data_IF_810985890061
#
_entry.id   IF_810985890061
#
_cell.length_a   1.000
_cell.length_b   1.000
_cell.length_c   1.000
_cell.angle_alpha   90.00
_cell.angle_beta   90.00
_cell.angle_gamma   90.00
#
_symmetry.space_group_name_H-M   'P 1'
#
loop_
_entity.id
_entity.type
_entity.pdbx_description
1 polymer ?
#
# COMPACT_ATOMS: atom_id res chain seq x y z
N UNK A 1 0.99 4.84 4.89
CA UNK A 1 1.60 3.93 3.71
C UNK A 1 2.03 4.60 2.31
N UNK A 2 3.39 4.59 2.19
CA UNK A 2 3.69 4.89 1.17
C UNK A 2 2.25 4.65 -0.29
N UNK A 3 2.02 5.63 -1.16
CA UNK A 3 0.91 6.04 -1.95
C UNK A 3 0.61 4.88 -2.82
N UNK A 4 -0.37 5.08 -3.58
CA UNK A 4 -1.09 4.04 -4.61
C UNK A 4 -0.06 3.83 -5.56
N UNK A 5 1.25 4.83 -5.92
CA UNK A 5 1.70 4.25 -7.00
C UNK A 5 3.20 3.59 -6.87
N UNK A 6 3.99 3.90 -5.19
CA UNK A 6 4.94 3.48 -4.62
C UNK A 6 4.91 2.06 -4.35
N UNK A 7 3.80 1.65 -3.94
CA UNK A 7 3.05 -0.01 -3.82
C UNK A 7 2.85 -0.80 -5.65
N UNK A 8 2.68 -0.22 -6.02
CA UNK A 8 2.75 -0.86 -7.69
C UNK A 8 3.70 -0.90 -8.34
N UNK A 9 4.34 0.36 -7.89
CA UNK A 9 6.37 0.20 -8.82
C UNK A 9 6.66 -0.65 -7.95
N UNK A 10 7.10 -0.77 -6.57
CA UNK A 10 7.49 -1.99 -5.74
C UNK A 10 6.61 -3.53 -6.13
N UNK A 11 5.27 -3.61 -6.42
CA UNK A 11 4.88 -5.01 -7.23
C UNK A 11 5.14 -4.96 -8.19
N UNK A 12 5.53 -4.06 -9.41
CA UNK A 12 6.09 -4.47 -10.75
C UNK A 12 7.82 -4.63 -10.52
N UNK A 13 8.21 -4.53 -9.64
CA UNK A 13 9.90 -4.69 -9.56
C UNK A 13 9.62 -6.01 -8.84
N UNK A 14 8.99 -6.64 -8.21
CA UNK A 14 9.02 -7.55 -7.35
C UNK A 14 8.41 -8.59 -8.60
N UNK A 15 7.43 -8.73 -9.52
CA UNK A 15 7.00 -8.94 -11.00
C UNK A 15 8.29 -9.24 -11.84
N UNK A 16 9.29 -8.21 -11.84
CA UNK A 16 10.39 -8.63 -12.34
C UNK A 16 11.56 -9.62 -12.23
N UNK A 17 11.31 -9.65 -10.99
CA UNK A 17 12.40 -10.84 -10.31
C UNK A 17 11.21 -12.34 -10.53
N UNK A 18 10.28 -12.48 -11.31
CA UNK A 18 10.00 -13.39 -11.59
C UNK A 18 10.12 -15.15 -10.29
N UNK A 19 9.74 -14.53 -9.32
CA UNK A 19 9.41 -15.36 -7.97
C UNK A 19 8.45 -16.35 -8.31
N UNK A 20 9.00 -17.72 -8.09
CA UNK A 20 8.03 -18.83 -7.58
C UNK A 20 6.87 -18.78 -7.26
N UNK A 21 6.19 -17.98 -6.47
CA UNK A 21 4.85 -17.35 -6.13
C UNK A 21 3.78 -16.79 -7.08
N UNK A 22 4.66 -16.07 -7.71
CA UNK A 22 4.00 -15.47 -9.00
C UNK A 22 4.42 -15.86 -10.58
N UNK A 23 4.94 -16.76 -10.52
CA UNK A 23 5.49 -17.41 -11.93
C UNK A 23 4.43 -17.83 -12.92
N UNK A 24 3.92 -16.92 -14.10
CA UNK A 24 2.71 -17.75 -14.86
C UNK A 24 1.31 -17.53 -14.65
N UNK A 25 1.16 -16.39 -13.72
CA UNK A 25 -0.30 -15.84 -13.64
C UNK A 25 -0.99 -15.08 -15.13
N UNK A 26 -1.85 -15.80 -14.77
CA UNK A 26 -3.43 -15.83 -15.32
C UNK A 26 -3.48 -14.16 -15.18
N UNK A 27 -4.13 -13.27 -16.71
CA UNK A 27 -4.58 -12.44 -16.03
C UNK A 27 -5.72 -11.63 -15.01
N UNK A 28 -6.56 -12.69 -14.31
CA UNK A 28 -7.34 -12.69 -13.35
C UNK A 28 -6.41 -12.64 -12.42
N UNK A 29 -5.48 -13.50 -11.88
CA UNK A 29 -4.42 -13.46 -10.86
C UNK A 29 -3.81 -12.12 -10.76
N UNK A 30 -3.56 -11.54 -11.71
CA UNK A 30 -2.16 -10.48 -12.06
C UNK A 30 -3.29 -9.53 -11.66
N UNK A 31 -4.72 -9.30 -11.73
CA UNK A 31 -5.62 -8.76 -11.43
C UNK A 31 -5.45 -8.45 -9.54
N UNK A 32 -5.68 -9.44 -9.28
CA UNK A 32 -5.91 -9.49 -8.01
C UNK A 32 -4.31 -9.52 -7.28
N UNK A 33 -3.48 -9.94 -8.09
CA UNK A 33 -2.25 -9.43 -6.80
C UNK A 33 -1.92 -7.64 -7.04
N UNK A 34 -2.66 -7.23 -8.09
CA UNK A 34 -2.25 -5.58 -8.45
C UNK A 34 -3.36 -4.97 -7.23
N UNK A 35 -4.83 -5.22 -6.88
CA UNK A 35 -5.67 -5.45 -5.81
C UNK A 35 -4.71 -5.79 -4.05
N UNK A 36 -3.72 -6.85 -4.13
CA UNK A 36 -3.18 -6.86 -2.94
C UNK A 36 -2.27 -5.74 -3.04
N UNK A 37 -1.95 -5.84 -3.79
CA UNK A 37 -0.64 -4.57 -3.62
C UNK A 37 -1.36 -3.08 -2.54
N UNK A 38 -2.09 -3.15 -2.74
CA UNK A 38 -3.17 -2.07 -1.41
C UNK A 38 -3.54 -2.83 -0.36
N UNK A 39 -3.03 -4.27 0.22
CA UNK A 39 -3.46 -4.70 1.31
C UNK A 39 -5.05 -4.31 1.98
N UNK A 40 -4.83 -4.12 3.63
CA UNK A 40 -6.34 -3.56 3.76
C UNK A 40 -7.12 -2.27 3.61
N UNK A 41 -5.82 -1.23 3.03
CA UNK A 41 -6.10 0.11 2.78
C UNK A 41 -7.49 0.45 1.99
N UNK A 42 -7.36 -0.77 0.84
CA UNK A 42 -8.74 -0.73 -0.16
C UNK A 42 -10.27 -0.32 0.83
N UNK A 43 -10.04 -1.02 2.26
CA UNK A 43 -11.19 -0.67 2.99
C UNK A 43 -11.79 0.74 3.84
N UNK A 44 -10.29 1.56 3.54
CA UNK A 44 -10.18 2.82 3.70
C UNK A 44 -11.26 3.82 2.82
N UNK A 45 -11.94 3.40 1.91
CA UNK A 45 -12.40 4.26 1.08
C UNK A 45 -13.56 3.33 0.99
N UNK A 46 -14.54 2.53 1.92
CA UNK A 46 -15.90 2.63 2.24
C UNK A 46 -16.20 3.61 2.98
N UNK A 47 -17.21 4.49 2.10
CA UNK A 47 -17.77 5.60 2.64
C UNK A 47 -16.63 6.65 3.37
N UNK A 48 -15.35 6.68 2.95
CA UNK A 48 -14.43 7.28 3.40
C UNK A 48 -14.15 8.55 4.42
N UNK A 49 -15.31 9.35 4.09
CA UNK A 49 -15.75 10.58 5.13
C UNK A 49 -15.84 10.36 6.01
N UNK A 50 -16.40 9.32 6.56
CA UNK A 50 -16.82 9.08 8.34
C UNK A 50 -16.63 7.85 8.66
N UNK A 51 -16.58 7.42 9.71
CA UNK A 51 -16.31 6.23 10.33
C UNK A 51 -16.85 5.26 10.51
N UNK A 52 -17.00 4.13 9.78
CA UNK A 52 -17.75 3.55 9.91
C UNK A 52 -17.32 1.63 10.18
N UNK A 53 -17.70 0.64 10.48
CA UNK A 53 -17.59 -0.26 10.72
C UNK A 53 -16.23 -1.53 9.48
N UNK A 54 -16.68 -0.76 8.08
CA UNK A 54 -15.47 -1.28 6.99
C UNK A 54 -14.13 -0.82 7.30
N UNK A 55 -13.83 0.12 6.93
CA UNK A 55 -12.93 1.24 7.37
C UNK A 55 -12.21 0.78 8.24
N UNK A 56 -12.81 0.85 9.82
CA UNK A 56 -12.56 -0.07 10.96
C UNK A 56 -11.50 -0.98 10.82
N UNK A 57 -11.85 -2.22 9.98
CA UNK A 57 -11.48 -2.94 9.62
C UNK A 57 -9.43 -2.54 9.14
N UNK A 58 -9.74 -1.86 8.15
CA UNK A 58 -9.01 -1.69 7.44
C UNK A 58 -7.67 -0.92 8.30
N UNK A 59 -8.00 0.02 9.09
CA UNK A 59 -6.83 0.72 10.19
C UNK A 59 -6.92 -0.22 11.27
N UNK A 60 -7.63 -1.05 12.10
CA UNK A 60 -7.34 -1.89 12.80
C UNK A 60 -6.00 -2.90 12.78
N UNK A 61 -5.99 -3.58 11.10
CA UNK A 61 -4.90 -4.19 10.65
C UNK A 61 -3.49 -3.61 10.49
N UNK A 62 -3.70 -2.25 10.56
CA UNK A 62 -2.01 -1.94 10.79
C UNK A 62 -1.57 -2.00 12.31
N UNK A 63 -2.29 -1.92 13.05
CA UNK A 63 -1.59 -2.00 14.74
C UNK A 63 -1.27 -3.44 14.88
N UNK A 64 -2.07 -4.30 14.76
CA UNK A 64 -1.61 -6.16 14.80
C UNK A 64 -0.30 -6.49 13.77
N UNK A 65 -0.03 -7.95 14.47
CA UNK A 65 1.13 -8.04 13.73
C UNK A 65 0.86 -8.73 12.65
N UNK A 66 1.02 -8.58 11.61
CA UNK A 66 0.72 -9.24 9.95
C UNK A 66 0.50 -10.73 10.51
N UNK A 67 0.67 -11.52 10.96
CA UNK A 67 0.54 -13.10 11.43
C UNK A 67 -1.24 -13.03 11.45
N UNK A 68 -1.40 -12.22 11.86
CA UNK A 68 -3.04 -12.25 12.71
C UNK A 68 -3.73 -12.32 11.45
N UNK A 69 -3.19 -11.84 10.46
CA UNK A 69 -4.01 -12.01 9.33
C UNK A 69 -3.53 -12.86 8.70
N UNK A 70 -2.17 -13.18 8.11
CA UNK A 70 -1.61 -14.25 6.84
C UNK A 70 -1.74 -15.91 7.58
N UNK A 71 -1.59 -15.76 9.19
CA UNK A 71 -2.22 -16.83 9.55
C UNK A 71 -3.27 -17.79 9.46
N UNK A 72 -4.73 -17.05 9.80
CA UNK A 72 -5.83 -17.32 9.40
C UNK A 72 -6.42 -17.31 7.75
N UNK A 73 -5.79 -16.33 6.83
CA UNK A 73 -5.88 -16.03 5.43
C UNK A 73 -5.25 -17.44 5.38
N UNK A 74 -4.10 -18.18 5.07
CA UNK A 74 -3.71 -19.28 4.49
C UNK A 74 -4.54 -20.55 4.95
N UNK A 75 -4.68 -20.58 6.42
CA UNK A 75 -5.64 -21.66 6.99
C UNK A 75 -7.13 -21.63 5.89
N UNK A 76 -7.59 -20.47 5.86
CA UNK A 76 -8.72 -20.00 4.70
C UNK A 76 -8.53 -20.66 3.33
N UNK A 77 -7.03 -20.64 2.87
CA UNK A 77 -7.05 -20.88 1.23
C UNK A 77 -6.71 -22.86 1.36
N UNK A 78 -6.21 -23.37 2.33
CA UNK A 78 -6.34 -24.94 2.17
C UNK A 78 -7.50 -25.17 2.32
N UNK A 79 -8.47 -24.80 2.83
CA UNK A 79 -10.10 -25.33 3.05
C UNK A 79 -10.62 -25.20 1.48
N UNK A 80 -10.26 -24.36 0.71
CA UNK A 80 -10.68 -23.44 -0.92
C UNK A 80 -10.61 -24.56 -1.99
N UNK A 81 -11.63 -24.43 -2.74
CA UNK A 81 -10.66 -25.54 -3.62
C UNK A 81 -9.71 -25.25 -4.71
N UNK A 82 -9.25 -25.99 -5.54
CA UNK A 82 -7.86 -25.13 -6.00
C UNK A 82 -7.75 -24.37 -6.90
N UNK A 83 -9.11 -23.91 -7.91
CA UNK A 83 -9.20 -22.85 -8.55
C UNK A 83 -9.02 -21.22 -8.05
N UNK A 84 -9.81 -21.86 -6.66
CA UNK A 84 -9.97 -20.16 -5.95
C UNK A 84 -8.50 -20.39 -4.86
N UNK A 85 -7.86 -21.23 -4.46
CA UNK A 85 -6.91 -21.77 -3.66
C UNK A 85 -5.66 -20.45 -5.14
N UNK A 86 -5.79 -20.38 -5.68
CA UNK A 86 -4.61 -19.61 -7.04
C UNK A 86 -4.96 -17.91 -7.34
N UNK A 87 -6.42 -17.56 -7.38
CA UNK A 87 -6.69 -16.43 -6.87
C UNK A 87 -6.27 -16.20 -5.72
N UNK A 88 -6.72 -16.23 -4.93
CA UNK A 88 -6.57 -16.38 -3.26
C UNK A 88 -4.71 -16.03 -3.13
N UNK A 89 -4.22 -17.18 -3.49
CA UNK A 89 -2.58 -16.75 -3.78
C UNK A 89 -1.55 -15.45 -4.16
N UNK A 90 -2.59 -15.35 -5.46
CA UNK A 90 -2.34 -13.77 -6.29
C UNK A 90 -2.55 -12.48 -5.38
N UNK A 91 -3.70 -12.64 -4.65
CA UNK A 91 -3.62 -11.08 -4.08
C UNK A 91 -3.05 -11.61 -2.37
N UNK A 92 -2.67 -12.81 -1.93
CA UNK A 92 -2.31 -12.87 -0.92
C UNK A 92 -0.38 -12.10 -1.24
N UNK A 93 -0.14 -12.49 -1.97
CA UNK A 93 1.30 -12.05 -2.46
C UNK A 93 1.57 -10.66 -2.80
N UNK A 94 0.26 -10.28 -3.65
CA UNK A 94 0.21 -9.14 -3.22
C UNK A 94 0.13 -8.13 -1.92
N UNK A 95 -0.55 -8.50 -1.22
CA UNK A 95 -0.66 -8.11 0.14
C UNK A 95 0.51 -8.33 0.92
N UNK A 96 1.51 -9.26 0.80
CA UNK A 96 2.53 -9.28 1.24
C UNK A 96 3.80 -8.52 0.92
N UNK A 97 3.32 -7.72 -0.58
CA UNK A 97 4.46 -6.90 -1.11
C UNK A 97 3.84 -5.59 -0.39
N UNK A 98 2.70 -5.27 -0.14
CA UNK A 98 1.78 -4.21 0.53
C UNK A 98 2.89 -3.86 2.22
N UNK A 99 2.73 -5.04 2.54
CA UNK A 99 3.43 -5.31 3.99
C UNK A 99 4.72 -5.24 4.00
N UNK A 100 5.41 -5.81 3.25
CA UNK A 100 6.97 -5.62 2.96
C UNK A 100 7.26 -4.12 3.30
N UNK A 101 6.64 -3.16 2.30
CA UNK A 101 6.93 -2.14 1.75
C UNK A 101 6.48 -1.04 2.69
N UNK A 102 5.83 -1.75 3.77
CA UNK A 102 5.00 -0.76 4.96
C UNK A 102 6.00 -0.61 6.02
N UNK A 103 6.05 -2.24 6.33
CA UNK A 103 6.82 -2.48 7.70
C UNK A 103 8.41 -1.90 7.28
N UNK A 104 8.96 -1.87 6.43
CA UNK A 104 10.31 -1.02 5.70
C UNK A 104 10.66 0.17 5.72
N UNK A 105 8.99 0.98 5.60
CA UNK A 105 9.00 2.37 5.51
C UNK A 105 8.90 3.11 7.08
N UNK A 106 7.39 2.81 7.09
CA UNK A 106 6.78 3.07 8.49
C UNK A 106 7.43 3.99 9.61
N UNK A 107 8.45 3.10 10.11
CA UNK A 107 9.25 4.04 10.95
C UNK A 107 9.85 4.95 10.69
N UNK A 108 10.70 5.28 9.90
CA UNK A 108 11.29 6.57 8.80
C UNK A 108 10.20 7.42 8.87
N UNK A 109 8.96 7.09 8.23
CA UNK A 109 7.99 8.04 8.15
C UNK A 109 7.24 8.61 9.27
N UNK A 110 7.54 8.06 10.16
CA UNK A 110 6.68 8.34 11.88
C UNK A 110 7.61 9.36 11.96
N UNK A 111 9.35 8.86 12.38
CA UNK A 111 10.11 9.71 12.95
C UNK A 111 10.52 11.43 11.91
N UNK A 112 9.85 10.93 10.75
CA UNK A 112 10.52 12.00 9.76
C UNK A 112 9.31 13.55 10.04
N UNK A 113 7.88 12.64 10.22
CA UNK A 113 6.75 13.67 10.89
C UNK A 113 7.49 14.25 12.28
N UNK A 114 7.46 13.30 13.21
CA UNK A 114 8.13 13.93 14.45
C UNK A 114 8.92 15.04 14.37
N UNK A 115 10.18 14.90 13.80
CA UNK A 115 11.26 15.43 13.34
C UNK A 115 10.99 16.76 12.34
N UNK A 116 10.54 16.67 11.56
CA UNK A 116 9.93 17.92 10.49
C UNK A 116 8.73 18.93 10.49
N UNK A 117 7.96 17.88 11.19
CA UNK A 117 6.15 18.27 11.06
C UNK A 117 5.64 18.16 9.60
N UNK A 118 5.72 17.55 8.52
CA UNK A 118 5.42 17.18 7.48
C UNK A 118 4.59 16.28 7.98
N UNK A 119 3.57 16.81 7.27
CA UNK A 119 2.76 15.32 7.10
C UNK A 119 2.38 13.88 6.88
N UNK A 120 1.97 12.98 7.39
CA UNK A 120 2.44 11.46 6.75
C UNK A 120 1.70 11.77 4.83
N UNK A 121 0.69 12.08 4.78
CA UNK A 121 0.34 12.26 3.55
C UNK A 121 0.77 13.13 2.20
N UNK A 122 2.17 13.98 2.91
CA UNK A 122 2.59 15.00 2.07
C UNK A 122 3.78 14.02 1.83
N UNK A 123 4.31 13.63 2.69
CA UNK A 123 5.85 12.48 2.61
C UNK A 123 5.94 11.42 1.48
N UNK A 124 4.29 11.22 1.87
CA UNK A 124 3.89 9.49 0.80
C UNK A 124 3.62 10.18 -0.70
N UNK A 125 2.45 11.37 -0.94
CA UNK A 125 2.03 11.77 -1.91
C UNK A 125 4.06 12.29 -2.69
N UNK A 126 4.71 12.99 -1.74
CA UNK A 126 5.49 13.48 -2.89
C UNK A 126 6.66 12.09 -2.98
N UNK A 127 6.81 10.89 -2.82
CA UNK A 127 7.07 9.96 -2.61
C UNK A 127 6.95 9.01 -4.22
N UNK A 128 5.68 9.34 -4.11
CA UNK A 128 4.94 8.76 -5.08
C UNK A 128 5.15 9.55 -6.37
N UNK A 129 5.16 11.14 -6.23
CA UNK A 129 5.57 12.14 -7.35
C UNK A 129 7.08 11.66 -7.35
N UNK A 130 7.91 11.50 -6.66
CA UNK A 130 9.68 11.45 -6.88
C UNK A 130 9.54 9.99 -7.75
N UNK A 131 9.15 8.96 -7.06
CA UNK A 131 8.66 7.75 -8.62
C UNK A 131 8.44 8.22 -9.93
N UNK A 132 7.32 8.40 -9.78
CA UNK A 132 6.79 8.32 -11.14
C UNK A 132 7.61 9.94 -12.04
N UNK A 133 8.18 10.91 -11.32
CA UNK A 133 9.06 11.57 -11.95
C UNK A 133 10.38 11.21 -12.71
N UNK A 134 10.95 10.44 -11.96
CA UNK A 134 11.98 9.31 -12.13
C UNK A 134 11.74 8.58 -13.36
N UNK A 135 10.56 7.94 -13.55
CA UNK A 135 10.10 7.58 -14.62
C UNK A 135 10.01 8.10 -15.98
N UNK A 136 10.00 9.55 -15.91
CA UNK A 136 9.96 10.32 -16.90
C UNK A 136 7.77 10.67 -16.49
N UNK A 137 7.58 10.34 -16.00
CA UNK A 137 5.78 10.35 -15.92
C UNK A 137 5.54 11.62 -15.75
N UNK A 138 4.64 12.63 -16.30
CA UNK A 138 4.14 13.62 -15.51
C UNK A 138 3.32 13.36 -14.55
N UNK A 139 3.28 13.54 -12.74
CA UNK A 139 2.93 13.22 -11.73
C UNK A 139 1.61 13.51 -11.72
N UNK A 140 1.05 14.91 -11.80
CA UNK A 140 -0.23 15.05 -11.66
C UNK A 140 -0.90 14.73 -12.82
N UNK A 141 -0.98 14.43 -13.96
CA UNK A 141 -1.90 13.92 -14.94
C UNK A 141 -2.05 12.14 -14.95
N UNK A 142 -1.20 11.51 -13.87
CA UNK A 142 -1.10 9.99 -13.71
C UNK A 142 -2.33 9.42 -13.08
N UNK A 143 -2.83 7.96 -13.34
CA UNK A 143 -4.19 7.63 -12.98
C UNK A 143 -3.12 6.62 -12.16
N UNK A 144 -3.33 6.99 -10.75
CA UNK A 144 -2.62 5.70 -9.90
C UNK A 144 -3.80 4.74 -9.73
N UNK A 145 -4.56 4.43 -10.10
CA UNK A 145 -5.43 3.13 -9.61
C UNK A 145 -5.83 2.48 -11.18
N UNK A 146 -5.17 2.58 -12.19
CA UNK A 146 -5.59 2.12 -13.47
C UNK A 146 -5.10 0.56 -13.00
N UNK A 147 -5.14 -0.09 -12.90
CA UNK A 147 -4.59 -1.59 -12.62
C UNK A 147 -5.70 -2.73 -11.68
N UNK A 148 -6.53 -1.56 -10.66
CA UNK A 148 -7.78 -1.72 -10.02
C UNK A 148 -9.12 -2.12 -10.81
N UNK A 149 -9.12 -3.00 -11.00
CA UNK A 149 -10.45 -4.23 -11.66
C UNK A 149 -11.51 -4.32 -10.35
N UNK A 150 -12.66 -3.34 -10.45
CA UNK A 150 -13.78 -3.63 -9.18
C UNK A 150 -14.38 -4.92 -9.60
N UNK A 151 -14.24 -5.71 -9.52
CA UNK A 151 -15.05 -6.96 -10.03
C UNK A 151 -15.84 -7.81 -9.03
N UNK A 152 -17.39 -8.02 -9.62
CA UNK A 152 -18.29 -9.17 -8.57
C UNK A 152 -17.21 -10.19 -8.13
N UNK A 153 -16.34 -10.78 -8.75
CA UNK A 153 -15.68 -12.38 -9.00
C UNK A 153 -14.22 -11.62 -8.13
N UNK A 154 -13.60 -10.48 -8.26
CA UNK A 154 -12.21 -10.59 -7.33
C UNK A 154 -13.20 -10.08 -6.21
N UNK A 155 -14.10 -9.03 -6.05
CA UNK A 155 -14.91 -9.02 -4.56
C UNK A 155 -15.14 -10.43 -3.56
N UNK A 156 -15.72 -11.53 -4.54
CA UNK A 156 -15.67 -12.76 -3.93
C UNK A 156 -14.43 -13.43 -3.30
N UNK A 157 -13.33 -13.22 -3.94
CA UNK A 157 -12.02 -14.17 -3.64
C UNK A 157 -11.74 -13.29 -2.41
N UNK A 158 -12.03 -11.45 -2.30
CA UNK A 158 -11.00 -10.79 -1.42
C UNK A 158 -12.06 -11.02 -0.21
N UNK A 159 -13.13 -10.32 -0.72
CA UNK A 159 -14.09 -10.48 1.07
C UNK A 159 -14.04 -11.37 2.22
N UNK A 160 -13.50 -12.41 1.88
CA UNK A 160 -13.28 -14.13 3.04
C UNK A 160 -12.14 -13.65 3.84
N UNK A 161 -10.97 -12.97 3.70
CA UNK A 161 -10.25 -12.81 3.76
C UNK A 161 -10.03 -11.46 5.92
N UNK A 162 -11.77 -11.19 5.10
CA UNK A 162 -12.03 -9.67 6.36
C UNK A 162 -13.65 -10.06 6.61
N UNK A 163 -13.74 -11.01 7.74
CA UNK A 163 -15.05 -11.88 8.93
C UNK A 163 -15.92 -10.58 8.46
N UNK A 164 -16.03 -9.52 8.75
CA UNK A 164 -16.95 -8.99 8.38
C UNK A 164 -17.43 -7.97 7.56
N UNK A 165 -16.51 -8.54 6.49
CA UNK A 165 -16.91 -7.48 5.19
C UNK A 165 -17.23 -8.66 4.08
N UNK A 166 -18.69 -7.51 3.30
CA UNK A 166 -19.29 -8.45 2.32
C UNK A 166 -18.57 -8.00 1.39
N UNK A 167 -18.44 -9.16 -0.02
CA UNK A 167 -18.13 -8.56 -1.48
C UNK A 167 -18.76 -7.51 -1.96
N UNK A 168 -20.13 -7.64 -1.71
CA UNK A 168 -20.06 -5.94 -1.90
C UNK A 168 -19.54 -4.99 -1.22
N UNK A 169 -19.18 -4.93 -0.12
CA UNK A 169 -18.67 -3.77 0.70
C UNK A 169 -17.12 -3.52 -0.18
N UNK A 170 -16.67 -5.02 -0.71
CA UNK A 170 -14.83 -4.53 -1.34
C UNK A 170 -15.30 -4.45 -2.93
N UNK A 171 -16.52 -4.60 -3.54
CA UNK A 171 -16.40 -3.65 -4.41
C UNK A 171 -17.03 -2.30 -4.71
N UNK A 172 -17.07 -1.62 -3.64
CA UNK A 172 -17.81 -0.69 -3.53
C UNK A 172 -16.80 0.37 -2.81
N UNK A 173 -15.73 -0.57 -2.14
CA UNK A 173 -14.39 0.14 -1.37
C UNK A 173 -13.45 0.00 -2.78
N UNK A 174 -13.58 -1.05 -3.62
CA UNK A 174 -12.36 -0.46 -4.62
C UNK A 174 -12.67 0.25 -5.64
N UNK A 175 -14.39 0.65 -6.15
CA UNK A 175 -14.69 1.79 -6.82
C UNK A 175 -14.92 2.91 -6.31
N UNK A 176 -14.92 2.89 -5.18
CA UNK A 176 -14.43 4.39 -4.36
C UNK A 176 -13.63 4.85 -4.46
N UNK A 177 -11.82 3.82 -4.17
CA UNK A 177 -10.56 4.11 -4.34
C UNK A 177 -10.30 4.93 -5.69
N UNK A 178 -10.87 4.00 -6.96
CA UNK A 178 -10.38 4.75 -8.04
C UNK A 178 -11.74 6.11 -8.48
N UNK A 179 -12.98 6.16 -8.29
CA UNK A 179 -13.24 7.28 -7.92
C UNK A 179 -12.51 8.99 -7.38
N UNK A 180 -12.09 8.17 -6.07
CA UNK A 180 -11.18 9.23 -5.40
C UNK A 180 -10.29 9.08 -5.68
N UNK A 181 -9.22 8.67 -6.47
CA UNK A 181 -8.10 8.98 -6.84
C UNK A 181 -8.21 9.54 -8.37
N UNK A 182 -8.83 9.71 -8.94
CA UNK A 182 -9.62 10.10 -10.41
C UNK A 182 -9.92 12.12 -9.99
N UNK A 183 -10.69 11.81 -8.88
CA UNK A 183 -10.77 13.06 -8.17
C UNK A 183 -9.98 13.89 -8.08
N UNK A 184 -8.84 13.42 -7.53
CA UNK A 184 -7.49 14.31 -6.79
C UNK A 184 -6.48 14.35 -8.31
N UNK A 185 -7.02 13.96 -9.16
CA UNK A 185 -5.91 13.86 -10.66
C UNK A 185 -6.28 15.59 -11.39
N UNK A 186 -5.99 16.57 -10.66
CA UNK A 186 -5.91 17.95 -10.86
C UNK A 186 -5.00 18.93 -11.20
N UNK A 187 -4.84 18.44 -12.78
CA UNK A 187 -3.30 19.40 -13.05
C UNK A 187 -3.49 20.72 -13.72
N UNK A 188 -4.53 21.33 -13.27
CA UNK A 188 -5.48 22.96 -13.67
C UNK A 188 -5.42 23.31 -12.06
N UNK A 189 -4.98 24.53 -12.09
CA UNK A 189 -5.16 25.61 -10.82
C UNK A 189 -6.18 25.49 -10.57
N UNK A 190 -7.71 25.60 -11.62
CA UNK A 190 -9.27 25.81 -11.34
C UNK A 190 -9.22 24.66 -10.43
N UNK A 191 -9.15 23.28 -10.72
CA UNK A 191 -9.56 22.00 -10.18
C UNK A 191 -8.89 21.63 -9.09
N UNK A 192 -7.80 22.39 -9.07
CA UNK A 192 -7.13 22.18 -7.57
C UNK A 192 -7.37 22.55 -6.61
N UNK A 193 -7.77 24.16 -6.75
CA UNK A 193 -8.39 25.02 -5.60
C UNK A 193 -9.38 24.70 -5.47
N UNK A 194 -10.44 24.10 -6.94
CA UNK A 194 -11.98 23.56 -5.97
C UNK A 194 -11.98 22.23 -5.24
N UNK A 195 -10.90 21.25 -5.65
CA UNK A 195 -10.47 20.40 -4.59
C UNK A 195 -10.30 20.37 -3.44
N UNK A 196 -9.13 21.34 -3.27
CA UNK A 196 -8.42 21.82 -2.09
C UNK A 196 -10.09 22.69 -0.94
N UNK A 197 -10.58 23.57 -1.68
CA UNK A 197 -11.69 24.12 -1.09
C UNK A 197 -13.03 23.28 -0.45
N UNK A 198 -13.14 22.56 -1.47
CA UNK A 198 -14.38 20.57 -0.91
C UNK A 198 -13.49 20.32 0.50
N UNK A 199 -12.16 20.01 0.03
CA UNK A 199 -11.59 19.24 1.04
C UNK A 199 -11.78 19.97 3.35
N UNK A 200 -11.41 21.44 2.39
CA UNK A 200 -11.92 21.99 3.70
C UNK A 200 -12.87 22.12 4.42
N UNK A 201 -13.97 22.66 3.31
CA UNK A 201 -15.18 22.55 4.32
C UNK A 201 -15.45 21.22 4.78
N UNK A 202 -15.58 20.14 4.56
CA UNK A 202 -15.65 18.79 4.53
C UNK A 202 -14.77 18.64 6.24
N UNK A 203 -13.45 19.31 6.65
CA UNK A 203 -13.00 19.21 7.69
C UNK A 203 -11.91 17.85 7.45
N UNK A 204 -11.62 17.62 6.24
CA UNK A 204 -10.63 16.22 5.68
C UNK A 204 -9.28 17.24 4.98
N UNK A 205 -9.16 18.53 4.91
CA UNK A 205 -8.23 18.91 4.41
C UNK A 205 -6.91 18.35 5.12
N UNK A 206 -6.45 18.77 6.77
CA UNK A 206 -5.33 18.67 6.96
C UNK A 206 -4.76 16.59 6.75
N UNK A 207 -5.99 15.91 6.77
CA UNK A 207 -5.40 14.49 6.37
C UNK A 207 -5.21 13.83 4.78
N UNK A 208 -6.68 14.77 4.36
CA UNK A 208 -6.12 13.90 2.62
C UNK A 208 -5.46 15.23 1.41
N UNK A 209 -5.04 16.32 1.71
CA UNK A 209 -4.52 17.09 1.02
C UNK A 209 -3.11 16.67 0.38
N UNK A 210 -2.88 15.93 1.20
CA UNK A 210 -1.46 15.28 0.66
C UNK A 210 -1.10 14.85 -0.66
N UNK A 211 -2.01 13.51 -0.81
CA UNK A 211 -3.06 12.75 -1.64
C UNK A 211 -3.13 13.65 -2.84
N UNK A 212 -2.83 14.99 -2.72
CA UNK A 212 -3.43 15.83 -3.97
C UNK A 212 -1.83 16.42 -4.27
N UNK A 213 -0.85 15.05 -5.12
CA UNK A 213 0.23 15.36 -5.51
C UNK A 213 0.51 16.66 -6.59
N UNK A 214 1.60 17.09 -6.06
CA UNK A 214 2.48 18.86 -6.15
C UNK A 214 2.66 18.75 -7.74
N UNK A 215 2.06 19.64 -8.19
CA UNK A 215 3.36 19.94 -9.46
C UNK A 215 4.52 20.15 -9.40
N UNK A 216 5.30 20.50 -8.00
CA UNK A 216 6.44 20.98 -7.93
C UNK A 216 7.10 20.12 -6.73
N UNK A 217 8.44 19.25 -6.89
CA UNK A 217 9.01 18.62 -5.59
C UNK A 217 8.49 19.99 -4.37
N UNK A 218 8.26 19.23 -3.14
CA UNK A 218 8.77 19.61 -2.14
C UNK A 218 9.80 19.70 -1.54
N UNK A 219 10.44 20.60 -1.35
CA UNK A 219 11.95 20.66 -0.54
C UNK A 219 12.31 19.94 0.90
N UNK A 220 11.09 19.83 1.45
CA UNK A 220 11.42 19.32 2.53
C UNK A 220 10.96 18.40 2.54
N UNK A 221 10.68 17.06 1.80
CA UNK A 221 10.66 15.95 1.19
C UNK A 221 11.63 15.16 0.37
N UNK A 222 12.95 15.83 0.47
CA UNK A 222 14.10 15.63 -0.70
C UNK A 222 14.62 14.51 -0.30
N UNK A 223 14.64 14.75 1.45
CA UNK A 223 15.86 13.88 2.09
C UNK A 223 14.86 12.21 2.30
N UNK A 224 13.28 12.49 2.76
CA UNK A 224 12.82 11.47 2.86
C UNK A 224 12.35 10.49 1.13
N UNK A 225 12.56 11.15 0.67
CA UNK A 225 12.33 10.59 -1.03
C UNK A 225 13.83 9.33 -1.41
N UNK A 226 15.11 10.50 -0.94
CA UNK A 226 16.14 9.38 -0.83
C UNK A 226 15.84 8.29 0.21
N UNK A 227 15.60 8.53 1.29
CA UNK A 227 15.31 7.91 2.28
C UNK A 227 14.64 6.23 1.95
N UNK A 228 13.31 7.04 1.63
CA UNK A 228 11.97 6.13 1.04
C UNK A 228 12.53 4.74 0.19
N UNK A 229 13.26 5.67 -1.12
CA UNK A 229 14.23 4.22 -2.12
C UNK A 229 14.88 3.43 -1.21
N UNK A 230 15.94 3.81 -0.37
CA UNK A 230 16.95 3.16 0.16
C UNK A 230 15.71 1.79 0.84
N UNK A 231 15.17 2.11 1.74
CA UNK A 231 14.24 1.19 2.22
C UNK A 231 12.94 0.53 1.25
N UNK A 232 12.85 0.94 0.17
CA UNK A 232 12.15 0.43 -1.04
C UNK A 232 12.91 -1.12 -1.71
N UNK A 233 14.25 -0.18 -1.75
CA UNK A 233 15.69 -1.41 -2.47
C UNK A 233 15.42 -2.68 -1.53
N UNK A 234 15.98 -2.47 0.43
CA UNK A 234 16.35 -3.36 1.37
C UNK A 234 14.85 -4.17 0.99
N UNK A 235 13.94 -3.41 0.79
CA UNK A 235 12.40 -4.30 1.38
C UNK A 235 12.25 -5.61 0.18
N UNK A 236 12.59 -5.60 -1.03
CA UNK A 236 12.28 -6.18 -1.84
C UNK A 236 13.22 -7.58 -1.59
N UNK A 237 14.54 -7.67 -1.00
CA UNK A 237 15.00 -8.84 -0.88
C UNK A 237 13.68 -9.60 0.22
N UNK A 238 13.92 -8.57 1.30
CA UNK A 238 12.96 -9.16 2.35
C UNK A 238 11.51 -9.81 2.31
N UNK A 239 10.57 -8.90 1.02
CA UNK A 239 9.62 -9.14 0.26
C UNK A 239 9.53 -10.37 -0.42
N UNK A 240 10.93 -11.10 -0.99
CA UNK A 240 10.79 -12.51 -2.18
C UNK A 240 11.00 -13.53 -1.15
N UNK A 241 11.97 -13.15 0.21
CA UNK A 241 11.90 -13.97 1.74
C UNK A 241 10.60 -13.91 2.29
N UNK A 242 10.08 -13.71 2.28
CA UNK A 242 8.73 -13.59 2.88
C UNK A 242 7.86 -14.61 2.02
N UNK A 243 7.79 -13.82 0.55
CA UNK A 243 7.06 -14.88 -0.21
C UNK A 243 7.34 -16.28 -0.36
N UNK A 244 8.54 -16.73 -0.17
CA UNK A 244 9.25 -18.19 -0.30
C UNK A 244 8.78 -18.90 1.27
N UNK A 245 9.16 -18.08 2.43
CA UNK A 245 8.21 -18.95 3.44
C UNK A 245 7.06 -18.81 3.42
N UNK A 246 6.12 -18.09 3.04
CA UNK A 246 4.79 -17.88 3.34
C UNK A 246 3.90 -18.68 2.42
N UNK A 247 4.81 -19.11 0.59
CA UNK A 247 4.11 -20.17 -0.09
C UNK A 247 3.92 -21.53 0.31
N UNK A 248 4.18 -22.27 0.94
CA UNK A 248 4.11 -23.18 1.71
C UNK A 248 3.30 -23.59 2.12
N UNK A 249 3.06 -22.50 3.19
CA UNK A 249 1.72 -22.14 4.13
C UNK A 249 0.78 -22.17 3.29
N UNK A 250 0.55 -21.79 2.60
CA UNK A 250 -1.13 -22.34 1.60
C UNK A 250 -1.42 -23.70 1.11
N UNK A 251 -0.66 -24.31 0.70
CA UNK A 251 -0.70 -25.43 0.78
C UNK A 251 -0.97 -26.61 2.06
N UNK A 252 -0.04 -26.45 3.30
CA UNK A 252 0.13 -26.97 4.28
C UNK A 252 0.26 -26.38 5.76
N UNK A 253 -0.03 -26.99 7.27
CA UNK A 253 0.08 -25.88 8.03
C UNK A 253 1.93 -26.46 8.38
N UNK A 254 2.23 -25.22 8.34
CA UNK A 254 3.20 -24.75 8.93
C UNK A 254 3.56 -23.50 9.54
N UNK A 255 4.55 -23.23 10.05
CA UNK A 255 5.33 -21.84 11.27
C UNK A 255 5.01 -20.74 10.00
N UNK A 256 4.47 -19.44 10.38
CA UNK A 256 4.71 -18.58 9.86
C UNK A 256 6.12 -17.64 9.32
N UNK A 257 6.71 -17.64 8.55
CA UNK A 257 7.44 -16.55 8.79
C UNK A 257 7.75 -15.19 9.67
N UNK A 258 8.65 -15.48 10.63
CA UNK A 258 9.32 -14.67 12.09
C UNK A 258 8.78 -13.44 10.79
N UNK A 259 9.08 -12.69 9.96
CA UNK A 259 9.14 -11.19 9.87
C UNK A 259 7.53 -10.29 9.61
N UNK A 260 6.22 -11.89 9.70
CA UNK A 260 4.87 -11.60 9.87
C UNK A 260 4.59 -10.99 11.43
N UNK A 261 5.34 -11.40 12.29
CA UNK A 261 5.10 -10.88 13.71
C UNK A 261 5.26 -9.36 13.95
N UNK A 262 5.87 -8.44 12.65
CA UNK A 262 5.62 -7.14 12.93
C UNK A 262 4.55 -6.94 12.73
N UNK A 263 4.53 -5.31 12.94
CA UNK A 263 2.97 -4.90 12.60
C UNK A 263 3.13 -4.30 11.10
N UNK A 264 2.50 -3.33 10.50
CA UNK A 264 2.53 -2.44 8.92
C UNK A 264 3.42 -1.28 9.68
N UNK A 265 2.46 -0.93 10.85
CA UNK A 265 3.23 0.51 11.49
C UNK A 265 4.57 0.80 12.18
N UNK A 266 4.97 1.67 12.52
CA UNK A 266 6.15 2.40 12.38
C UNK A 266 6.94 0.72 13.27
N UNK A 267 6.54 0.45 14.13
CA UNK A 267 7.11 -0.58 15.43
C UNK A 267 7.53 0.46 16.80
N UNK A 268 8.25 0.08 17.94
CA UNK A 268 8.54 0.47 18.88
C UNK A 268 9.89 1.14 18.95
N UNK A 269 10.62 0.97 17.83
CA UNK A 269 12.11 1.40 17.71
C UNK A 269 11.86 3.00 17.02
N UNK A 270 11.25 3.15 15.99
CA UNK A 270 11.38 4.20 15.27
C UNK A 270 11.91 5.74 15.76
N UNK A 271 11.78 5.67 17.34
CA UNK A 271 12.22 7.09 17.98
C UNK A 271 13.87 7.17 17.03
N UNK A 272 14.36 5.91 17.27
CA UNK A 272 15.88 5.63 16.81
C UNK A 272 16.60 5.79 15.67
N UNK A 273 15.58 6.10 14.42
CA UNK A 273 15.87 6.15 13.02
C UNK A 273 16.14 7.51 13.08
N UNK A 274 17.66 7.67 12.26
CA UNK A 274 18.01 9.09 11.95
C UNK A 274 17.15 9.67 10.82
N UNK A 275 16.82 10.86 11.12
CA UNK A 275 16.51 11.85 9.65
C UNK A 275 17.64 12.78 9.70
N UNK A 276 18.04 12.34 8.55
CA UNK A 276 19.03 13.31 8.15
C UNK A 276 18.83 14.48 7.33
N UNK A 277 20.09 15.58 6.89
CA UNK A 277 19.89 15.98 5.85
C UNK A 277 19.91 16.25 4.81
N UNK A 278 19.32 16.14 3.62
CA UNK A 278 19.40 15.31 1.59
C UNK A 278 20.86 14.93 1.56
N UNK A 279 21.92 16.12 1.75
CA UNK A 279 23.39 15.67 1.37
C UNK A 279 23.81 14.02 2.76
N UNK A 280 23.74 14.31 3.54
CA UNK A 280 23.86 13.47 4.82
C UNK A 280 22.92 11.87 4.05
N UNK A 281 21.40 11.83 3.65
CA UNK A 281 20.93 10.94 3.36
C UNK A 281 21.58 10.56 1.91
N UNK A 282 22.40 11.41 0.97
CA UNK A 282 22.51 10.74 -0.17
C UNK A 282 23.82 9.74 0.05
N UNK A 283 24.81 9.67 0.99
CA UNK A 283 25.73 8.77 1.38
C UNK A 283 25.35 7.83 2.68
N UNK A 284 24.29 7.73 3.20
CA UNK A 284 23.81 7.19 4.55
C UNK A 284 22.70 5.74 3.80
N UNK A 285 23.85 4.70 4.31
CA UNK A 285 23.52 3.34 4.28
C UNK A 285 22.57 2.97 5.11
N UNK A 286 21.47 2.43 4.12
CA UNK A 286 19.86 1.57 5.57
C UNK A 286 19.75 0.12 5.48
#
# INVERSE_FOLDING_TARGET
MPSTYAHKYFGDRILRRDPPALKGLTPAQRELFFIGLHGPDILFYYKALTVNRVNAVGFGQHEKPAADFFGPAAALVRAMPAEEQKLSQAYLMGFLCHFALDSACHGYIEQKIHVSGVTHTEIEGEFDRCLMAEQGLDPVRQNLTGHIHPTAAHSRVIAPFFSTVTPKEVEKSLRSMIFYNRLLIAPGAWKRNLVKGVLRLSGNYTEMHGLLINPQPDPRCADSCVRLKKLMDRAEEQCLTLMEGYLPCLEEERPLPEGLERTFGAGSNWQKIPVLSLEKELVYEV
#
